data_IF_966699410863
#
_entry.id   IF_966699410863
#
_cell.length_a   1.000
_cell.length_b   1.000
_cell.length_c   1.000
_cell.angle_alpha   90.00
_cell.angle_beta   90.00
_cell.angle_gamma   90.00
#
_symmetry.space_group_name_H-M   'P 1'
#
loop_
_entity.id
_entity.type
_entity.pdbx_description
1 polymer ?
#
# COMPACT_ATOMS: atom_id res chain seq x y z
N UNK A 1 6.08 10.63 11.09
CA UNK A 1 6.44 11.33 9.21
C UNK A 1 6.21 11.06 8.42
N UNK A 2 6.53 9.22 8.24
CA UNK A 2 5.90 9.07 6.92
C UNK A 2 4.63 8.22 7.23
N UNK A 3 4.67 7.72 8.38
CA UNK A 3 3.63 6.91 8.73
C UNK A 3 2.22 7.36 8.88
N UNK A 4 2.29 8.99 9.33
CA UNK A 4 1.02 9.61 9.38
C UNK A 4 0.90 10.35 8.03
N UNK A 5 1.47 10.34 7.00
CA UNK A 5 0.96 10.58 5.34
C UNK A 5 0.97 9.43 5.12
N UNK A 6 1.31 8.30 5.24
CA UNK A 6 -0.06 7.22 5.18
C UNK A 6 -1.01 6.82 5.50
N UNK A 7 -1.56 7.48 6.51
CA UNK A 7 -2.23 7.38 7.57
C UNK A 7 -3.27 8.46 6.60
N UNK A 8 -2.97 9.71 6.56
CA UNK A 8 -3.59 10.38 5.62
C UNK A 8 -4.16 9.91 4.55
N UNK A 9 -3.40 9.44 3.67
CA UNK A 9 -3.64 9.29 2.15
C UNK A 9 -4.28 7.79 2.35
N UNK A 10 -4.24 7.41 2.98
CA UNK A 10 -5.89 6.23 3.45
C UNK A 10 -7.10 6.41 3.65
N UNK A 11 -6.61 7.81 4.84
CA UNK A 11 -8.34 7.77 5.15
C UNK A 11 -9.44 8.84 4.39
N UNK A 12 -8.71 8.92 3.39
CA UNK A 12 -9.16 9.84 2.24
C UNK A 12 -9.44 8.87 1.01
N UNK A 13 -9.29 7.50 1.30
CA UNK A 13 -8.96 6.49 -0.02
C UNK A 13 -10.37 5.85 -0.39
N UNK A 14 -10.84 5.93 -1.63
CA UNK A 14 -12.23 5.81 -1.84
C UNK A 14 -12.02 4.66 -3.33
N UNK A 15 -12.73 3.88 -3.37
CA UNK A 15 -13.11 3.14 -4.46
C UNK A 15 -13.44 3.31 -5.44
N UNK A 16 -12.86 4.34 -6.35
CA UNK A 16 -13.33 4.67 -7.37
C UNK A 16 -12.28 4.74 -8.75
N UNK A 17 -12.84 5.17 -9.58
CA UNK A 17 -11.95 5.45 -11.13
C UNK A 17 -11.15 6.96 -10.94
N UNK A 18 -10.47 7.07 -11.24
CA UNK A 18 -9.77 6.25 -12.47
C UNK A 18 -8.55 4.83 -11.45
N UNK A 19 -8.09 4.36 -11.68
CA UNK A 19 -7.25 3.18 -10.94
C UNK A 19 -5.81 2.85 -11.62
N UNK A 20 -4.67 3.52 -11.05
CA UNK A 20 -4.37 3.71 -9.51
C UNK A 20 -5.24 4.79 -9.14
N UNK A 21 -5.64 4.97 -7.94
CA UNK A 21 -6.13 5.90 -7.09
C UNK A 21 -4.95 6.67 -6.76
N UNK A 22 -4.97 7.85 -6.52
CA UNK A 22 -4.83 9.06 -6.08
C UNK A 22 -4.29 8.78 -4.74
N UNK A 23 -4.74 8.17 -4.01
CA UNK A 23 -4.22 7.90 -2.72
C UNK A 23 -3.01 6.84 -2.94
N UNK A 24 -3.41 5.50 -3.35
CA UNK A 24 -2.03 4.75 -3.67
C UNK A 24 -0.81 5.11 -4.50
N UNK A 25 -1.18 6.49 -5.90
CA UNK A 25 -0.22 7.19 -5.90
C UNK A 25 0.66 7.92 -4.89
N UNK A 26 -0.26 8.57 -4.67
CA UNK A 26 0.74 9.60 -3.46
C UNK A 26 1.26 8.49 -2.09
N UNK A 27 1.10 6.97 -1.89
CA UNK A 27 1.71 6.54 -0.59
C UNK A 27 3.14 5.90 -1.90
N UNK A 28 2.82 5.61 -2.92
CA UNK A 28 4.07 4.71 -3.41
C UNK A 28 4.68 6.15 -3.49
N UNK A 29 4.47 7.27 -4.19
CA UNK A 29 5.12 8.67 -4.46
C UNK A 29 6.17 8.80 -2.76
N UNK A 30 5.32 8.56 -1.77
CA UNK A 30 6.22 9.09 -0.30
C UNK A 30 7.04 7.74 -0.05
N UNK A 31 6.77 6.44 0.13
CA UNK A 31 7.53 5.49 0.20
C UNK A 31 8.95 5.55 -0.97
N UNK A 32 8.86 5.90 -1.67
CA UNK A 32 9.71 6.08 -2.82
C UNK A 32 10.78 7.04 -2.36
N UNK A 33 9.81 8.09 -2.38
CA UNK A 33 10.85 9.63 -1.50
C UNK A 33 11.71 8.95 -0.01
N UNK A 34 10.81 8.26 0.97
CA UNK A 34 11.79 7.90 2.20
C UNK A 34 12.92 6.71 1.48
N UNK A 35 12.44 5.88 0.91
CA UNK A 35 13.30 4.83 0.00
C UNK A 35 14.49 5.69 -0.20
N UNK A 36 14.44 7.34 -1.63
CA UNK A 36 15.58 7.31 -1.81
C UNK A 36 16.81 7.96 -0.93
N UNK A 37 16.17 8.40 0.42
CA UNK A 37 16.46 9.10 1.76
C UNK A 37 17.77 8.56 2.67
N UNK A 38 16.79 6.95 2.49
CA UNK A 38 17.20 6.05 3.31
C UNK A 38 18.48 5.02 2.64
N UNK A 39 18.51 4.68 1.53
CA UNK A 39 19.02 3.83 0.98
C UNK A 39 20.46 4.33 0.66
N UNK A 40 21.05 5.25 0.95
CA UNK A 40 22.54 5.00 0.79
C UNK A 40 22.85 5.82 2.16
N UNK A 41 22.25 5.64 3.17
CA UNK A 41 22.29 5.64 4.53
C UNK A 41 22.28 4.47 6.15
N UNK A 42 21.75 3.53 5.60
CA UNK A 42 21.07 2.24 6.35
C UNK A 42 21.67 1.04 5.35
N UNK A 43 22.16 0.26 6.30
CA UNK A 43 22.60 -0.97 5.64
C UNK A 43 21.10 -2.20 5.07
N UNK A 44 21.20 -2.80 3.81
CA UNK A 44 20.18 -3.39 3.40
C UNK A 44 19.17 -3.88 4.80
N UNK A 45 19.78 -4.74 5.34
CA UNK A 45 19.20 -5.24 6.25
C UNK A 45 18.23 -4.13 6.99
N UNK A 46 18.95 -3.37 7.21
CA UNK A 46 17.91 -2.31 7.63
C UNK A 46 17.07 -1.60 7.49
N UNK A 47 17.04 -1.63 5.56
CA UNK A 47 16.14 -0.84 4.94
C UNK A 47 14.94 -2.32 4.59
N UNK A 48 15.26 -3.11 4.52
CA UNK A 48 14.50 -4.64 4.83
C UNK A 48 13.68 -4.24 5.79
N UNK A 49 13.79 -4.09 6.66
CA UNK A 49 13.10 -4.37 8.12
C UNK A 49 12.27 -3.76 8.44
N UNK A 50 12.60 -2.39 8.30
CA UNK A 50 11.72 -1.00 8.09
C UNK A 50 10.93 -1.32 6.89
N UNK A 51 10.79 -1.18 5.94
CA UNK A 51 9.79 -1.31 4.86
C UNK A 51 8.54 -2.44 4.49
N UNK A 52 9.46 -3.29 5.99
CA UNK A 52 8.17 -4.64 6.17
C UNK A 52 7.13 -4.15 6.95
N UNK A 53 7.89 -2.78 8.40
CA UNK A 53 6.83 -2.96 9.04
C UNK A 53 6.14 -1.54 8.54
N UNK A 54 6.49 -0.76 7.25
CA UNK A 54 6.01 0.09 6.69
C UNK A 54 4.90 -0.78 6.37
N UNK A 55 5.15 -1.85 5.22
CA UNK A 55 4.04 -2.21 4.64
C UNK A 55 2.81 -3.18 5.39
N UNK A 56 3.26 -3.86 6.61
CA UNK A 56 2.53 -4.23 7.54
C UNK A 56 1.38 -3.14 8.52
N UNK A 57 1.98 -1.73 8.69
CA UNK A 57 0.84 -0.88 8.72
C UNK A 57 0.12 -0.44 8.03
N UNK A 58 0.64 -0.37 6.31
CA UNK A 58 -0.25 0.32 5.42
C UNK A 58 -1.26 -0.98 5.34
N UNK A 59 -1.35 -2.33 4.94
CA UNK A 59 -1.91 -3.37 4.68
C UNK A 59 -3.17 -3.19 6.24
N UNK A 60 -2.81 -3.31 7.33
CA UNK A 60 -3.44 -3.17 8.64
C UNK A 60 -4.31 -1.84 8.48
N UNK A 61 -3.78 -0.92 8.06
CA UNK A 61 -5.07 1.04 7.66
C UNK A 61 -6.22 0.51 6.03
N UNK A 62 -5.43 -0.32 5.34
CA UNK A 62 -5.80 -0.43 4.22
C UNK A 62 -7.31 -1.24 4.76
N UNK A 63 -7.00 -2.74 5.58
CA UNK A 63 -8.30 -3.68 5.70
C UNK A 63 -8.85 -2.30 6.56
N UNK A 64 -8.90 -1.79 7.88
CA UNK A 64 -9.26 -0.71 8.46
C UNK A 64 -10.71 0.02 7.67
N UNK A 65 -10.26 0.61 6.70
CA UNK A 65 -10.53 1.71 5.39
C UNK A 65 -11.56 1.15 4.58
N UNK A 66 -11.05 -0.29 4.06
CA UNK A 66 -12.08 -1.18 3.57
C UNK A 66 -13.98 -1.58 3.99
N UNK A 67 -12.92 -2.12 5.79
CA UNK A 67 -14.16 -2.20 6.27
C UNK A 67 -15.04 -1.22 6.63
N UNK A 68 -14.61 0.21 6.91
CA UNK A 68 -15.21 1.26 6.82
C UNK A 68 -16.16 1.83 5.55
N UNK A 69 -15.52 1.29 4.78
CA UNK A 69 -16.11 2.12 3.19
C UNK A 69 -17.13 0.77 3.12
N UNK A 70 -17.65 0.11 3.90
CA UNK A 70 -18.35 -1.47 4.00
C UNK A 70 -18.35 -2.20 2.52
N UNK A 71 -17.41 -2.21 1.93
CA UNK A 71 -17.41 -3.02 0.41
C UNK A 71 -17.79 -4.23 0.80
N UNK A 72 -19.04 -4.57 0.01
CA UNK A 72 -19.50 -5.91 0.25
C UNK A 72 -18.85 -6.99 0.42
N UNK A 73 -18.22 -8.06 1.17
CA UNK A 73 -17.82 -9.45 1.41
C UNK A 73 -18.05 -10.16 -0.05
N UNK A 74 -19.01 -10.32 -0.52
CA UNK A 74 -19.50 -11.18 -1.13
C UNK A 74 -19.84 -10.47 -2.61
N UNK A 75 -19.10 -9.96 -3.20
CA UNK A 75 -19.19 -9.34 -4.61
C UNK A 75 -20.58 -8.26 -4.64
N UNK A 76 -20.19 -6.67 -3.75
CA UNK A 76 -19.90 -5.78 -4.54
C UNK A 76 -20.13 -5.37 -6.29
N UNK A 77 -20.75 -4.43 -6.78
CA UNK A 77 -20.11 -4.16 -8.82
C UNK A 77 -19.10 -4.93 -8.75
N UNK A 78 -18.78 -6.00 -9.31
CA UNK A 78 -17.54 -6.53 -10.15
C UNK A 78 -16.08 -5.68 -9.68
N UNK A 79 -16.51 -4.65 -10.46
CA UNK A 79 -15.86 -3.51 -10.89
C UNK A 79 -15.02 -2.93 -9.63
N UNK A 80 -15.55 -2.47 -8.05
CA UNK A 80 -14.99 -2.31 -7.01
C UNK A 80 -13.90 -3.72 -6.58
N UNK A 81 -14.07 -4.53 -6.82
CA UNK A 81 -12.97 -5.31 -5.74
C UNK A 81 -11.53 -5.81 -7.60
N UNK A 82 -12.28 -5.90 -8.53
CA UNK A 82 -11.21 -5.15 -9.32
C UNK A 82 -10.60 -3.97 -8.86
N UNK A 83 -10.45 -3.12 -8.89
CA UNK A 83 -10.39 -1.71 -8.68
C UNK A 83 -9.31 -1.50 -7.35
N UNK A 84 -9.80 -1.93 -6.47
CA UNK A 84 -9.02 -2.34 -4.80
C UNK A 84 -7.97 -3.41 -5.69
N UNK A 85 -7.92 -4.95 -6.17
CA UNK A 85 -7.21 -4.97 -6.78
C UNK A 85 -6.16 -4.60 -7.50
N UNK A 86 -6.48 -4.31 -8.24
CA UNK A 86 -5.56 -2.70 -9.18
C UNK A 86 -4.48 -2.31 -9.06
N UNK A 87 -5.09 -1.71 -7.44
CA UNK A 87 -4.20 -0.66 -6.94
C UNK A 87 -3.37 -1.20 -5.91
N UNK A 88 -3.79 -2.48 -5.31
CA UNK A 88 -2.76 -3.58 -4.92
C UNK A 88 -1.68 -3.85 -5.25
N UNK A 89 -1.76 -4.57 -6.67
CA UNK A 89 -1.25 -4.55 -7.62
C UNK A 89 -0.58 -3.83 -8.18
N UNK A 90 -0.44 -2.56 -8.15
CA UNK A 90 -0.08 -1.03 -8.52
C UNK A 90 1.17 -0.94 -7.10
N UNK A 91 1.17 -0.60 -6.08
CA UNK A 91 1.59 -0.96 -5.05
C UNK A 91 2.74 -2.25 -4.63
N UNK A 92 2.23 -2.85 -4.66
CA UNK A 92 3.33 -4.53 -4.83
C UNK A 92 4.36 -4.14 -6.31
N UNK A 93 3.68 -3.50 -7.27
CA UNK A 93 4.97 -3.67 -8.51
C UNK A 93 5.72 -2.50 -8.30
N UNK A 94 5.23 -1.50 -7.54
CA UNK A 94 5.84 -0.02 -6.89
C UNK A 94 7.00 -0.51 -5.97
N UNK A 95 6.43 -1.42 -5.41
CA UNK A 95 7.47 -2.05 -4.41
C UNK A 95 8.71 -2.52 -4.86
N UNK A 96 8.05 -3.75 -5.40
CA UNK A 96 9.27 -4.86 -6.16
C UNK A 96 10.16 -3.91 -7.41
N UNK A 97 10.29 -2.59 -7.95
CA UNK A 97 11.22 -1.79 -8.44
C UNK A 97 11.88 -1.51 -7.64
N UNK A 98 11.75 -1.23 -6.18
CA UNK A 98 12.65 -0.43 -5.71
C UNK A 98 13.72 -1.68 -5.04
N UNK A 99 15.19 -1.37 -5.45
CA UNK A 99 15.98 -2.71 -4.76
C UNK A 99 15.78 -2.65 -3.32
N UNK A 100 16.33 -4.10 -3.30
CA UNK A 100 16.04 -4.72 -1.74
C UNK A 100 14.49 -4.91 -1.09
N UNK A 101 13.63 -4.44 -1.59
CA UNK A 101 12.49 -4.38 -1.01
C UNK A 101 11.28 -5.49 -2.38
N UNK A 102 11.86 -5.80 -3.58
CA UNK A 102 11.54 -6.68 -4.13
C UNK A 102 10.69 -8.25 -3.76
N UNK A 103 11.45 -8.38 -2.07
CA UNK A 103 11.51 -9.70 -1.89
C UNK A 103 10.48 -9.78 -0.90
N UNK A 104 9.73 -8.49 -0.57
CA UNK A 104 8.79 -8.26 0.30
C UNK A 104 7.35 -8.87 -0.14
N UNK A 105 6.93 -9.89 0.93
CA UNK A 105 5.74 -10.33 -0.02
C UNK A 105 4.25 -9.47 0.97
N UNK A 106 3.70 -9.08 -0.38
CA UNK A 106 2.23 -8.36 0.33
C UNK A 106 1.53 -9.18 -0.63
N UNK A 107 1.32 -9.72 0.28
CA UNK A 107 0.35 -10.78 0.11
C UNK A 107 -1.02 -10.20 0.85
N UNK A 108 -1.98 -9.66 0.20
CA UNK A 108 -2.84 -9.33 0.09
C UNK A 108 -4.19 -10.23 0.49
N UNK A 109 -4.31 -11.17 0.10
CA UNK A 109 -5.39 -11.91 0.74
C UNK A 109 -5.68 -11.74 2.21
N UNK A 110 -5.04 -11.37 3.04
CA UNK A 110 -5.84 -11.21 4.24
C UNK A 110 -6.24 -10.16 4.76
N UNK A 111 -6.51 -8.86 3.71
CA UNK A 111 -7.07 -7.65 4.00
C UNK A 111 -8.94 -8.04 4.02
N UNK A 112 -9.06 -9.06 3.41
CA UNK A 112 -10.57 -9.89 3.28
C UNK A 112 -10.83 -10.54 4.23
N UNK A 113 -9.97 -10.84 4.93
CA UNK A 113 -10.20 -11.72 6.10
C UNK A 113 -10.63 -11.45 7.21
#
# INVERSE_FOLDING_TARGET
MIDDKLAESISVYEVKAPVPSQSFRSICSQIEKVYQLLIDLLPETSIKKLFIQVDDKFKTRLKNRLLQLKVPRDGGPQYAEQMIFQDMTFYEKQLKNLPYLNGISTNFQDIWN
#
